data_IF_006964368477
#
_entry.id   IF_006964368477
#
_cell.length_a   1.000
_cell.length_b   1.000
_cell.length_c   1.000
_cell.angle_alpha   90.00
_cell.angle_beta   90.00
_cell.angle_gamma   90.00
#
_symmetry.space_group_name_H-M   'P 1'
#
loop_
_entity.id
_entity.type
_entity.pdbx_description
1 polymer ?
#
# COMPACT_ATOMS: atom_id res chain seq x y z
N UNK A 1 2.11 18.21 -7.40
CA UNK A 1 3.17 17.27 -6.61
C UNK A 1 3.97 18.86 -5.93
N UNK A 2 3.65 20.21 -6.78
CA UNK A 2 4.52 21.20 -5.74
C UNK A 2 5.03 21.17 -3.99
N UNK A 3 3.46 20.57 -3.40
CA UNK A 3 3.52 20.73 -2.02
C UNK A 3 4.91 19.91 -1.67
N UNK A 4 4.37 18.39 -2.17
CA UNK A 4 5.59 17.34 -1.40
C UNK A 4 7.07 17.86 -1.51
N UNK A 5 7.47 18.11 -3.26
CA UNK A 5 8.64 19.10 -3.36
C UNK A 5 9.01 19.99 -2.40
N UNK A 6 8.50 20.96 -1.73
CA UNK A 6 8.79 22.05 -0.78
C UNK A 6 8.79 21.33 0.42
N UNK A 7 7.71 20.50 0.92
CA UNK A 7 8.10 19.72 2.20
C UNK A 7 8.93 18.64 2.29
N UNK A 8 9.72 17.69 0.90
CA UNK A 8 10.65 17.24 0.92
C UNK A 8 12.20 18.11 1.06
N UNK A 9 12.10 19.39 0.83
CA UNK A 9 12.90 19.98 1.08
C UNK A 9 13.59 20.96 1.93
N UNK A 10 12.63 21.00 2.89
CA UNK A 10 12.62 21.65 4.27
C UNK A 10 13.01 21.40 5.39
N UNK A 11 13.74 22.32 5.73
CA UNK A 11 15.16 21.87 6.93
C UNK A 11 13.92 21.72 8.30
N UNK A 12 12.95 21.77 8.27
CA UNK A 12 11.47 21.95 9.05
C UNK A 12 10.99 21.01 8.89
N UNK A 13 9.84 20.32 10.14
CA UNK A 13 9.32 19.22 10.11
C UNK A 13 8.27 19.60 9.48
N UNK A 14 7.44 19.25 8.06
CA UNK A 14 6.79 19.66 7.01
C UNK A 14 5.28 18.76 7.30
N UNK A 15 4.52 18.80 6.91
CA UNK A 15 3.48 18.74 6.80
C UNK A 15 2.68 19.14 5.28
N UNK A 16 2.21 17.50 4.27
CA UNK A 16 1.26 17.65 3.34
C UNK A 16 0.13 17.22 3.90
N UNK A 17 -0.96 18.11 3.68
CA UNK A 17 -2.09 18.36 3.77
C UNK A 17 -2.96 18.27 2.82
N UNK A 18 -4.01 17.29 3.38
CA UNK A 18 -5.11 17.16 1.72
C UNK A 18 -6.33 17.85 2.52
N UNK A 19 -7.41 18.30 2.68
CA UNK A 19 -7.99 18.82 3.56
C UNK A 19 -9.57 17.70 3.07
N UNK A 20 -11.02 18.03 3.69
CA UNK A 20 -11.78 17.08 3.53
C UNK A 20 -12.20 17.20 2.21
N UNK A 21 -12.81 16.59 1.80
CA UNK A 21 -13.31 16.38 -0.22
C UNK A 21 -12.95 15.42 -0.55
N UNK A 22 -13.30 15.56 -1.69
CA UNK A 22 -13.46 14.52 -2.96
C UNK A 22 -12.32 14.48 -3.92
N UNK A 23 -11.11 14.17 -4.28
CA UNK A 23 -10.47 14.51 -5.10
C UNK A 23 -10.16 13.44 -6.37
N UNK A 24 -10.18 13.77 -7.46
CA UNK A 24 -10.11 12.67 -8.17
C UNK A 24 -8.44 12.96 -8.93
N UNK A 25 -7.60 11.82 -8.52
CA UNK A 25 -6.23 12.12 -8.66
C UNK A 25 -5.77 10.83 -9.59
N UNK A 26 -4.81 11.02 -10.21
CA UNK A 26 -4.23 9.69 -11.34
C UNK A 26 -2.68 9.18 -10.76
N UNK A 27 -1.57 8.68 -11.07
CA UNK A 27 -0.79 8.24 -10.05
C UNK A 27 -0.03 9.51 -10.02
N UNK A 28 0.65 8.91 -8.46
CA UNK A 28 0.85 9.91 -7.26
C UNK A 28 2.36 9.38 -7.07
N UNK A 29 3.40 9.86 -7.35
CA UNK A 29 4.85 9.47 -6.72
C UNK A 29 5.45 10.75 -5.83
N UNK A 30 6.21 9.84 -4.91
CA UNK A 30 6.76 10.85 -3.78
C UNK A 30 8.28 10.71 -3.67
N UNK A 31 8.59 11.19 -4.24
CA UNK A 31 10.30 11.01 -4.44
C UNK A 31 10.95 11.50 -3.12
N UNK A 32 11.73 10.70 -2.42
CA UNK A 32 12.97 11.23 -1.19
C UNK A 32 14.34 10.90 -2.05
N UNK A 33 15.35 11.12 -1.09
CA UNK A 33 15.13 11.55 0.34
C UNK A 33 15.11 12.68 0.69
N UNK A 34 13.81 13.00 1.98
CA UNK A 34 13.87 14.00 2.17
C UNK A 34 14.61 14.63 3.28
N UNK A 35 14.72 16.33 3.52
CA UNK A 35 15.33 16.34 4.63
C UNK A 35 15.43 16.20 5.92
N UNK A 36 13.85 16.58 6.15
CA UNK A 36 13.23 16.26 7.55
C UNK A 36 12.15 15.21 7.67
N UNK A 37 11.48 14.97 8.51
CA UNK A 37 10.40 14.55 8.84
C UNK A 37 9.26 14.89 8.58
N UNK A 38 8.24 14.60 7.62
CA UNK A 38 7.25 14.53 6.90
C UNK A 38 6.21 14.15 7.78
N UNK A 39 5.05 14.98 7.84
CA UNK A 39 3.83 14.10 8.06
C UNK A 39 2.85 14.13 6.73
N UNK A 40 2.42 12.95 6.37
CA UNK A 40 1.75 13.28 4.67
C UNK A 40 -0.42 12.85 5.71
N UNK A 41 -1.19 14.53 6.06
CA UNK A 41 -2.10 14.22 6.43
C UNK A 41 -3.28 14.34 5.50
N UNK A 42 -4.25 13.60 5.36
CA UNK A 42 -5.64 13.03 4.58
C UNK A 42 -6.57 13.16 5.76
N UNK A 43 -7.40 14.09 5.44
CA UNK A 43 -8.92 14.29 6.05
C UNK A 43 -10.05 14.40 5.07
N UNK A 44 -9.65 13.89 3.34
CA UNK A 44 -10.42 13.47 2.45
C UNK A 44 -10.26 12.26 1.71
N UNK A 45 -10.75 12.36 0.57
CA UNK A 45 -10.91 11.42 0.36
C UNK A 45 -10.25 11.19 -1.76
N UNK A 46 -9.32 10.44 -1.94
CA UNK A 46 -9.12 10.06 -3.14
C UNK A 46 -9.28 9.30 -3.87
N UNK A 47 -9.70 9.81 -5.27
CA UNK A 47 -10.56 9.16 -6.01
C UNK A 47 -9.97 8.28 -7.50
N UNK A 48 -9.52 7.54 -8.17
CA UNK A 48 -9.41 7.30 -9.22
C UNK A 48 -10.54 7.85 -9.86
N UNK A 49 -10.26 7.85 -11.81
CA UNK A 49 -10.57 7.76 -12.78
C UNK A 49 -11.78 6.73 -13.15
N UNK A 50 -12.67 6.64 -13.75
CA UNK A 50 -13.30 5.60 -13.47
C UNK A 50 -13.42 4.60 -14.79
N UNK A 51 -12.06 5.07 -15.66
CA UNK A 51 -11.24 4.48 -16.74
C UNK A 51 -9.86 3.60 -15.83
N UNK A 52 -10.53 2.45 -15.32
CA UNK A 52 -8.90 1.85 -14.87
C UNK A 52 -7.62 1.50 -15.75
N UNK A 53 -7.83 1.79 -16.65
CA UNK A 53 -6.56 2.12 -17.25
C UNK A 53 -5.92 3.36 -16.88
N UNK A 54 -6.40 4.32 -16.54
CA UNK A 54 -6.25 5.60 -15.96
C UNK A 54 -4.58 5.57 -15.20
N UNK A 55 -4.37 4.12 -14.74
CA UNK A 55 -3.45 4.27 -13.51
C UNK A 55 -2.34 2.74 -14.04
N UNK A 56 -3.25 1.60 -14.16
CA UNK A 56 -3.02 0.32 -14.80
C UNK A 56 -1.92 -0.25 -15.33
N UNK A 57 -1.14 0.89 -16.14
CA UNK A 57 0.16 -0.01 -16.71
C UNK A 57 1.17 0.59 -15.91
N UNK A 58 0.79 1.38 -14.69
CA UNK A 58 2.13 1.85 -14.08
C UNK A 58 2.82 1.29 -12.78
N UNK A 59 1.78 -0.11 -12.66
CA UNK A 59 1.95 -1.05 -11.04
C UNK A 59 1.51 -0.01 -10.18
N UNK A 60 1.39 0.97 -9.82
CA UNK A 60 1.25 1.23 -8.58
C UNK A 60 0.01 2.48 -9.16
N UNK A 61 -0.75 3.42 -7.81
CA UNK A 61 -1.45 4.15 -7.90
C UNK A 61 -0.58 5.58 -6.84
N UNK A 62 -0.41 5.18 -5.56
CA UNK A 62 0.39 6.25 -4.95
C UNK A 62 1.73 5.68 -4.19
N UNK A 63 2.63 6.07 -4.30
CA UNK A 63 4.02 5.24 -4.55
C UNK A 63 4.94 6.37 -3.74
N UNK A 64 5.32 6.34 -2.39
CA UNK A 64 6.53 6.66 -1.75
C UNK A 64 7.57 5.84 -1.79
N UNK A 65 8.58 6.54 -2.39
CA UNK A 65 9.92 6.10 -2.79
C UNK A 65 10.75 6.34 -2.26
N UNK A 66 12.32 5.75 -1.86
CA UNK A 66 13.48 6.11 -1.04
C UNK A 66 13.03 7.68 0.25
N UNK A 67 11.95 7.47 0.64
CA UNK A 67 11.40 8.52 1.59
C UNK A 67 12.26 7.90 3.02
N UNK A 68 12.19 8.60 4.02
CA UNK A 68 12.82 8.48 5.32
C UNK A 68 11.96 9.13 6.12
N UNK A 69 11.73 8.89 7.25
CA UNK A 69 10.82 8.95 8.67
C UNK A 69 9.50 10.04 8.02
N UNK A 70 8.89 9.16 7.39
CA UNK A 70 7.19 9.79 7.06
C UNK A 70 6.39 8.89 7.75
N UNK A 71 5.37 9.71 8.30
CA UNK A 71 3.91 9.37 8.74
C UNK A 71 2.97 10.08 8.02
N UNK A 72 2.18 8.54 7.32
CA UNK A 72 0.93 8.77 6.59
C UNK A 72 -0.10 8.82 7.80
N UNK A 73 -1.27 9.83 7.57
CA UNK A 73 -2.16 10.02 8.94
C UNK A 73 -3.80 9.65 8.25
N UNK A 74 -4.41 8.68 8.57
CA UNK A 74 -6.27 8.95 8.04
C UNK A 74 -6.12 8.69 6.48
N UNK A 75 -7.85 9.11 5.95
CA UNK A 75 -7.82 9.38 4.71
C UNK A 75 -8.59 8.07 4.32
N UNK A 76 -9.46 8.34 3.32
CA UNK A 76 -10.04 7.91 2.42
C UNK A 76 -9.30 7.47 0.73
N UNK A 77 -8.92 6.07 0.54
CA UNK A 77 -8.36 6.17 -1.20
C UNK A 77 -9.09 4.83 -2.07
N UNK A 78 -10.21 5.36 -2.92
CA UNK A 78 -10.94 4.35 -3.42
C UNK A 78 -10.04 4.74 -5.18
N UNK A 79 -9.22 3.17 -5.67
CA UNK A 79 -9.06 2.86 -6.36
C UNK A 79 -10.52 2.32 -7.30
N UNK A 80 -11.50 2.37 -7.42
CA UNK A 80 -12.08 1.28 -8.62
C UNK A 80 -12.15 0.66 -9.49
N UNK A 81 -12.05 -0.32 -8.69
CA UNK A 81 -11.12 -1.57 -9.12
C UNK A 81 -11.85 -2.30 -9.74
N UNK A 82 -13.20 -2.17 -10.15
CA UNK A 82 -14.53 -2.93 -10.04
C UNK A 82 -14.45 -3.23 -12.03
N UNK A 83 -13.95 -2.34 -12.73
CA UNK A 83 -13.97 -2.83 -14.53
C UNK A 83 -12.78 -3.28 -14.20
N UNK A 84 -11.63 -3.12 -13.56
CA UNK A 84 -10.32 -4.20 -13.65
C UNK A 84 -10.29 -5.39 -13.93
N UNK A 85 -11.06 -5.66 -12.44
CA UNK A 85 -11.50 -6.93 -12.01
C UNK A 85 -12.61 -7.51 -13.02
N UNK A 86 -13.73 -7.16 -12.96
CA UNK A 86 -14.11 -7.43 -14.72
C UNK A 86 -13.45 -7.74 -16.01
N UNK A 87 -12.29 -6.88 -16.04
CA UNK A 87 -11.61 -7.44 -17.65
C UNK A 87 -10.97 -8.82 -17.23
N UNK A 88 -10.19 -9.18 -16.28
CA UNK A 88 -9.47 -9.84 -15.10
C UNK A 88 -9.81 -11.23 -15.44
N UNK A 89 -11.28 -11.15 -14.88
CA UNK A 89 -12.38 -12.26 -14.99
C UNK A 89 -12.58 -12.95 -16.52
N UNK A 90 -12.88 -12.07 -17.41
CA UNK A 90 -13.04 -12.71 -18.55
C UNK A 90 -12.14 -12.85 -19.46
N UNK A 91 -10.68 -12.96 -18.82
CA UNK A 91 -9.26 -13.30 -19.87
C UNK A 91 -9.11 -12.90 -20.78
N UNK A 92 -9.59 -11.22 -20.65
CA UNK A 92 -9.12 -10.08 -21.83
C UNK A 92 -7.86 -9.52 -21.58
N UNK A 93 -7.89 -8.66 -22.77
CA UNK A 93 -6.77 -7.99 -22.87
C UNK A 93 -6.73 -6.17 -21.68
N UNK A 94 -6.09 -6.47 -20.51
CA UNK A 94 -6.36 -6.04 -19.43
C UNK A 94 -5.06 -5.15 -18.81
N UNK A 95 -5.06 -3.99 -18.71
CA UNK A 95 -3.82 -3.47 -17.84
C UNK A 95 -3.12 -4.33 -16.45
N UNK A 96 -2.06 -4.33 -16.61
CA UNK A 96 -1.04 -5.12 -15.37
C UNK A 96 -2.12 -5.15 -13.72
N UNK A 97 -2.74 -3.47 -13.72
CA UNK A 97 -3.31 -3.69 -12.27
C UNK A 97 -2.16 -2.48 -11.68
N UNK A 98 -3.07 -1.62 -10.81
CA UNK A 98 -2.05 -0.69 -9.72
C UNK A 98 -2.33 -1.14 -8.52
N UNK A 99 -1.83 -1.03 -7.85
CA UNK A 99 -1.11 -1.14 -6.34
C UNK A 99 -1.69 0.12 -5.80
N UNK A 100 -2.61 0.44 -4.74
CA UNK A 100 -3.08 1.46 -3.84
C UNK A 100 -2.23 2.41 -3.29
N UNK A 101 -1.50 1.80 -2.45
CA UNK A 101 -0.48 2.61 -1.85
C UNK A 101 0.82 1.64 -1.77
N UNK A 102 1.90 1.95 -2.00
CA UNK A 102 3.44 1.50 -1.85
C UNK A 102 4.35 2.14 -1.24
N UNK A 103 5.26 1.74 -0.65
CA UNK A 103 6.11 2.53 -0.24
C UNK A 103 7.87 1.07 -0.21
N UNK A 104 8.40 2.19 -1.30
CA UNK A 104 9.44 1.79 -1.90
C UNK A 104 10.84 2.18 -1.41
N UNK A 105 11.67 1.36 -0.93
CA UNK A 105 13.14 1.65 -0.70
C UNK A 105 12.84 2.86 1.26
N UNK A 106 12.20 2.36 1.70
CA UNK A 106 11.75 3.08 2.65
C UNK A 106 12.47 3.38 3.80
N UNK A 107 12.39 4.42 5.05
CA UNK A 107 13.05 3.84 6.18
C UNK A 107 12.46 4.73 7.52
N UNK A 108 11.66 4.42 8.64
CA UNK A 108 11.33 5.01 9.56
C UNK A 108 9.49 5.01 8.67
N UNK A 109 8.85 4.47 8.08
CA UNK A 109 7.19 4.83 7.90
C UNK A 109 6.45 4.59 9.15
N UNK A 110 5.79 5.48 9.42
CA UNK A 110 3.94 5.06 10.45
C UNK A 110 3.46 5.03 8.68
N UNK A 111 2.28 4.09 9.01
CA UNK A 111 0.91 4.49 8.35
C UNK A 111 0.11 3.80 9.50
N UNK A 112 -1.04 5.39 9.72
CA UNK A 112 -2.15 5.04 10.57
C UNK A 112 -3.26 5.50 10.10
N UNK A 113 -4.32 4.52 10.53
CA UNK A 113 -5.52 5.47 9.97
C UNK A 113 -6.45 5.02 8.54
N UNK A 114 -5.67 4.46 7.70
CA UNK A 114 -6.26 4.84 6.08
C UNK A 114 -7.61 4.11 6.31
N UNK A 115 -8.15 4.14 5.58
CA UNK A 115 -9.52 3.38 4.81
C UNK A 115 -8.97 3.01 3.31
N UNK A 116 -8.94 2.00 2.47
CA UNK A 116 -8.67 1.84 1.46
C UNK A 116 -9.37 0.72 1.02
N UNK A 117 -10.01 1.15 -0.16
CA UNK A 117 -11.33 0.79 -1.11
C UNK A 117 -10.65 0.10 -2.12
N UNK A 118 -11.79 -0.72 -2.80
CA UNK A 118 -11.43 -1.35 -4.51
C UNK A 118 -10.43 -1.12 -4.85
N UNK A 119 -8.91 -1.91 -4.54
CA UNK A 119 -7.78 -1.75 -5.46
C UNK A 119 -7.63 -2.60 -6.48
N UNK A 120 -6.74 -2.16 -7.68
CA UNK A 120 -6.71 -3.10 -8.72
C UNK A 120 -6.46 -4.23 -8.69
N UNK A 121 -4.95 -4.05 -7.63
CA UNK A 121 -4.09 -5.36 -7.63
C UNK A 121 -4.11 -5.05 -5.49
N UNK A 122 -2.88 -5.10 -5.19
CA UNK A 122 -2.80 -5.42 -3.70
C UNK A 122 -3.24 -4.18 -2.93
N UNK A 123 -3.55 -3.53 -2.11
CA UNK A 123 -4.11 -2.49 -1.31
C UNK A 123 -2.50 -1.52 -0.94
N UNK A 124 -2.09 -2.39 0.25
CA UNK A 124 -0.96 -1.79 0.44
C UNK A 124 0.69 -2.52 0.60
N UNK A 125 1.11 -1.70 0.02
CA UNK A 125 2.78 -3.05 -0.58
C UNK A 125 4.00 -2.56 0.35
N UNK A 126 4.87 -3.19 0.64
CA UNK A 126 6.17 -2.15 1.73
C UNK A 126 7.36 -3.38 0.87
N UNK A 127 8.03 -2.69 0.26
CA UNK A 127 9.26 -3.47 -0.68
C UNK A 127 10.42 -2.79 -0.21
N UNK A 128 11.63 -3.78 -0.18
CA UNK A 128 12.85 -3.10 0.15
C UNK A 128 13.14 -1.69 1.20
N UNK A 129 12.15 -2.17 1.68
CA UNK A 129 11.88 -1.14 3.43
C UNK A 129 12.34 -1.51 4.45
N UNK A 130 12.54 -0.72 5.52
CA UNK A 130 13.04 -0.75 7.21
C UNK A 130 12.13 0.29 7.98
N UNK A 131 11.54 -0.53 9.02
CA UNK A 131 11.17 -0.31 10.27
C UNK A 131 9.84 0.58 9.74
N UNK A 132 8.66 0.09 9.30
CA UNK A 132 7.56 0.06 9.03
C UNK A 132 6.35 0.03 10.02
N UNK A 133 5.73 0.49 10.10
CA UNK A 133 4.26 0.28 11.13
C UNK A 133 3.43 1.04 10.00
N UNK A 134 2.32 0.02 10.33
CA UNK A 134 1.20 0.12 9.15
C UNK A 134 -0.06 -0.48 11.00
N UNK A 135 -1.06 0.41 11.50
CA UNK A 135 -1.87 0.83 11.99
C UNK A 135 -3.48 0.77 11.90
N UNK A 136 -3.88 0.01 12.75
CA UNK A 136 -5.54 0.77 12.80
C UNK A 136 -6.24 1.06 11.39
N UNK A 137 -5.76 0.04 10.63
CA UNK A 137 -6.16 0.20 8.72
C UNK A 137 -7.03 -0.45 8.41
N UNK A 138 -8.11 0.41 7.67
CA UNK A 138 -9.50 -0.96 7.45
C UNK A 138 -9.19 -1.04 5.51
N UNK A 139 -8.99 -2.35 5.16
CA UNK A 139 -9.59 -2.11 3.91
C UNK A 139 -10.50 -3.06 3.57
N UNK A 140 -11.06 -2.91 2.47
CA UNK A 140 -12.27 -3.19 1.78
C UNK A 140 -12.33 -3.50 0.17
N UNK A 141 -12.44 -4.74 -0.88
CA UNK A 141 -12.67 -5.18 -1.45
C UNK A 141 -13.46 -6.49 -1.65
N UNK A 142 -13.99 -6.24 -3.00
CA UNK A 142 -15.60 -7.83 -2.14
C UNK A 142 -14.61 -9.06 -2.89
N UNK A 143 -14.80 -9.98 -1.90
CA UNK A 143 -14.36 -11.57 -2.04
C UNK A 143 -13.90 -12.50 -3.08
N UNK A 144 -14.74 -11.73 -4.39
CA UNK A 144 -14.22 -12.05 -5.78
C UNK A 144 -13.49 -10.99 -6.50
N UNK A 145 -12.59 -10.63 -5.89
CA UNK A 145 -12.24 -9.63 -6.60
C UNK A 145 -10.63 -10.23 -6.74
N UNK A 146 -9.99 -10.46 -7.37
CA UNK A 146 -8.53 -11.23 -7.46
C UNK A 146 -7.43 -10.20 -7.63
N UNK A 147 -6.42 -10.96 -6.75
CA UNK A 147 -5.14 -10.73 -6.47
C UNK A 147 -5.35 -9.48 -5.78
N UNK A 148 -6.32 -9.14 -4.89
CA UNK A 148 -6.08 -8.06 -4.09
C UNK A 148 -5.99 -7.38 -2.38
N UNK A 149 -4.76 -8.20 -2.46
CA UNK A 149 -4.02 -8.78 -1.17
C UNK A 149 -4.44 -7.40 -0.20
N UNK A 150 -4.17 -7.71 0.78
CA UNK A 150 -4.44 -6.54 1.95
C UNK A 150 -2.92 -5.72 2.14
N UNK A 151 -1.88 -6.68 2.81
CA UNK A 151 -0.43 -5.71 3.23
C UNK A 151 0.11 -6.78 2.85
N UNK A 152 1.53 -6.47 1.57
CA UNK A 152 1.90 -7.45 0.85
C UNK A 152 3.12 -7.18 1.36
N UNK A 153 4.67 -7.70 2.15
CA UNK A 153 5.59 -7.51 2.80
C UNK A 153 6.46 -8.27 2.02
N UNK A 154 7.71 -7.81 1.32
CA UNK A 154 8.69 -7.89 0.65
C UNK A 154 10.50 -7.09 0.79
N UNK A 155 10.97 -8.66 0.74
CA UNK A 155 12.51 -7.71 1.01
C UNK A 155 12.72 -6.72 2.21
N UNK A 156 11.81 -6.57 3.06
CA UNK A 156 11.61 -5.65 3.83
C UNK A 156 12.03 -6.26 5.14
N UNK A 157 12.24 -5.24 6.29
CA UNK A 157 12.65 -5.89 7.86
C UNK A 157 12.26 -4.80 8.75
N UNK A 158 12.21 -5.19 9.80
CA UNK A 158 11.57 -4.26 10.71
C UNK A 158 9.70 -4.06 10.78
N UNK A 159 9.09 -4.72 10.43
CA UNK A 159 7.72 -4.60 9.66
C UNK A 159 6.13 -4.67 10.71
N UNK A 160 6.04 -3.80 11.51
CA UNK A 160 5.03 -4.07 12.72
C UNK A 160 3.23 -3.91 11.48
N UNK A 161 2.66 -4.52 11.99
CA UNK A 161 1.07 -4.88 11.46
C UNK A 161 0.58 -4.74 12.49
N UNK A 162 -0.55 -3.77 13.17
CA UNK A 162 -1.19 -3.96 14.73
C UNK A 162 -2.43 -2.85 14.12
N UNK A 163 -3.50 -3.67 14.70
CA UNK A 163 -5.08 -3.12 14.48
C UNK A 163 -5.37 -3.38 13.13
N UNK A 164 -6.72 -3.51 12.82
CA UNK A 164 -6.87 -2.95 11.50
C UNK A 164 -8.20 -4.31 11.38
N UNK A 165 -9.13 -4.05 10.30
CA UNK A 165 -10.03 -5.04 9.32
C UNK A 165 -9.62 -4.91 8.19
N UNK A 166 -9.53 -5.96 7.31
CA UNK A 166 -8.74 -6.59 5.93
C UNK A 166 -9.98 -7.31 5.75
N UNK A 167 -10.94 -7.21 4.36
CA UNK A 167 -11.34 -7.82 3.99
C UNK A 167 -11.33 -7.65 2.46
N UNK A 168 -11.17 -8.69 1.98
CA UNK A 168 -10.48 -9.16 0.20
C UNK A 168 -10.90 -10.01 -0.57
N UNK A 169 -10.42 -10.15 -1.18
CA UNK A 169 -10.62 -11.46 -2.32
C UNK A 169 -9.19 -12.33 -2.43
N UNK A 170 -8.29 -12.20 -2.33
CA UNK A 170 -6.85 -12.75 -1.70
C UNK A 170 -6.41 -12.75 -0.21
N UNK A 171 -4.95 -13.27 -0.10
CA UNK A 171 -4.35 -12.78 1.49
C UNK A 171 -4.89 -11.53 1.94
N UNK A 172 -4.87 -11.82 3.63
CA UNK A 172 -4.94 -10.25 3.94
C UNK A 172 -4.11 -10.11 4.52
N UNK A 173 -2.80 -10.78 4.91
CA UNK A 173 -1.11 -10.64 4.78
C UNK A 173 -0.20 -10.87 4.13
N UNK A 174 -0.21 -11.02 3.12
CA UNK A 174 1.30 -11.55 2.32
C UNK A 174 2.58 -11.28 2.81
N UNK A 175 3.21 -12.53 3.18
CA UNK A 175 4.83 -12.33 3.30
C UNK A 175 5.92 -13.03 2.61
N UNK A 176 6.58 -12.48 1.46
CA UNK A 176 7.48 -12.74 0.03
C UNK A 176 9.07 -12.74 0.78
N UNK A 177 9.85 -13.23 -0.37
CA UNK A 177 10.77 -12.91 0.04
C UNK A 177 11.77 -12.63 0.45
N UNK A 178 12.75 -12.12 1.19
CA UNK A 178 13.40 -11.38 2.21
C UNK A 178 13.03 -10.74 3.21
N UNK A 179 11.72 -11.03 3.58
CA UNK A 179 11.21 -10.09 4.91
C UNK A 179 12.09 -11.04 5.96
N UNK A 180 11.86 -9.66 6.81
CA UNK A 180 12.46 -10.28 8.52
C UNK A 180 11.50 -9.83 9.20
N UNK A 181 11.90 -10.12 10.52
CA UNK A 181 11.21 -9.28 11.61
C UNK A 181 10.29 -8.60 11.54
N UNK A 182 9.03 -9.47 11.50
CA UNK A 182 7.84 -9.39 11.14
C UNK A 182 6.84 -9.30 12.32
N UNK A 183 6.24 -8.18 12.54
CA UNK A 183 4.93 -8.88 13.83
C UNK A 183 3.79 -8.22 13.14
N UNK A 184 2.69 -9.23 13.81
CA UNK A 184 1.57 -9.27 13.14
C UNK A 184 0.62 -9.25 14.38
N UNK A 185 -0.35 -8.37 15.12
CA UNK A 185 -0.79 -8.30 15.94
C UNK A 185 -2.56 -7.69 16.07
N UNK A 186 -3.53 -8.18 16.53
CA UNK A 186 -4.70 -7.84 16.44
C UNK A 186 -5.53 -6.99 15.22
N UNK A 187 -5.36 -8.33 14.52
CA UNK A 187 -5.87 -8.10 12.90
C UNK A 187 -6.71 -8.59 12.27
N UNK A 188 -7.91 -8.11 12.23
CA UNK A 188 -9.50 -9.01 11.56
C UNK A 188 -9.10 -9.16 10.10
N UNK A 189 -8.82 -10.50 9.68
CA UNK A 189 -9.14 -11.00 8.50
C UNK A 189 -10.64 -11.58 8.38
N UNK A 190 -11.02 -11.15 6.97
CA UNK A 190 -12.11 -11.95 5.97
C UNK A 190 -13.13 -10.92 5.65
N UNK A 191 -13.51 -11.43 4.71
CA UNK A 191 -12.91 -12.70 3.95
C UNK A 191 -11.39 -12.40 2.90
N UNK A 192 -11.11 -13.35 2.24
CA UNK A 192 -9.93 -13.79 1.64
C UNK A 192 -9.14 -14.89 2.21
N UNK A 193 -7.88 -15.32 1.69
CA UNK A 193 -7.16 -15.92 2.06
C UNK A 193 -6.23 -16.15 3.35
N UNK A 194 -6.40 -15.19 4.17
CA UNK A 194 -5.70 -15.45 5.93
C UNK A 194 -4.73 -14.44 5.40
N UNK A 195 -3.60 -15.31 6.34
CA UNK A 195 -2.69 -14.45 6.85
C UNK A 195 -1.26 -15.75 5.97
N UNK A 196 -0.33 -15.42 5.27
CA UNK A 196 0.23 -16.26 4.29
C UNK A 196 1.65 -15.68 4.29
N UNK A 197 2.36 -16.91 4.42
CA UNK A 197 3.89 -16.45 4.61
C UNK A 197 4.23 -17.40 2.93
N UNK A 198 4.48 -16.77 1.57
CA UNK A 198 5.03 -16.93 0.67
C UNK A 198 4.03 -16.17 -0.30
N UNK A 199 4.07 -16.90 -1.59
CA UNK A 199 4.66 -17.92 -1.92
C UNK A 199 6.35 -17.68 -2.03
N UNK A 200 6.81 -18.84 -1.93
CA UNK A 200 8.08 -18.51 -1.68
C UNK A 200 8.67 -19.98 -2.88
N UNK A 201 9.78 -19.97 -3.02
CA UNK A 201 10.43 -21.62 -4.25
C UNK A 201 9.82 -21.27 -5.91
N UNK A 202 9.95 -19.83 -6.12
CA UNK A 202 9.91 -19.20 -7.30
C UNK A 202 11.52 -19.55 -8.19
N UNK A 203 12.50 -19.59 -7.24
CA UNK A 203 13.76 -19.17 -7.94
C UNK A 203 14.62 -20.34 -7.10
N UNK A 204 15.96 -20.87 -7.55
CA UNK A 204 16.64 -21.65 -6.82
C UNK A 204 17.51 -21.09 -5.46
N UNK A 205 17.69 -19.43 -5.98
CA UNK A 205 18.37 -19.07 -4.73
C UNK A 205 17.73 -17.77 -4.25
N UNK A 206 16.47 -18.44 -3.67
CA UNK A 206 15.58 -16.97 -2.85
C UNK A 206 15.65 -17.20 -1.83
N UNK A 207 15.52 -15.50 -1.03
CA UNK A 207 16.36 -15.58 0.21
C UNK A 207 14.85 -15.69 0.79
N UNK A 208 14.78 -16.52 1.60
CA UNK A 208 13.30 -16.57 2.99
C UNK A 208 13.25 -15.78 3.91
N UNK A 209 11.67 -15.94 4.50
CA UNK A 209 10.99 -15.00 5.02
C UNK A 209 11.78 -15.63 6.40
N UNK A 210 12.03 -14.86 7.46
CA UNK A 210 12.37 -15.15 8.94
C UNK A 210 12.01 -14.62 9.91
N UNK A 211 11.98 -14.55 11.52
CA UNK A 211 11.48 -13.99 12.29
C UNK A 211 10.08 -13.90 12.24
N UNK A 212 8.85 -14.47 12.09
CA UNK A 212 7.56 -14.14 12.03
C UNK A 212 7.02 -13.95 13.14
N UNK A 213 6.37 -13.07 13.99
CA UNK A 213 5.48 -13.47 15.08
C UNK A 213 3.91 -12.65 15.15
#
# INVERSE_FOLDING_TARGET
LTAWSLACRSRDRAMVYIPRGTYLVTNLVFWGPCKNRITFKIDGTLVTPANYWSIGNSGYWILFAKVNRISVHGGTIDARGAGYWSCRRKGGHCPQGARSISFSWCSNVLLNGLTSFNSQNMHVTVHHSSNVRIQNIRIRAPSGSPNTDGIHVQSSSGVTISGGTIATGDDCVALSQGSRNIWIERVNCGPGHGISIGSLGDYANEEGVQNVT
#
